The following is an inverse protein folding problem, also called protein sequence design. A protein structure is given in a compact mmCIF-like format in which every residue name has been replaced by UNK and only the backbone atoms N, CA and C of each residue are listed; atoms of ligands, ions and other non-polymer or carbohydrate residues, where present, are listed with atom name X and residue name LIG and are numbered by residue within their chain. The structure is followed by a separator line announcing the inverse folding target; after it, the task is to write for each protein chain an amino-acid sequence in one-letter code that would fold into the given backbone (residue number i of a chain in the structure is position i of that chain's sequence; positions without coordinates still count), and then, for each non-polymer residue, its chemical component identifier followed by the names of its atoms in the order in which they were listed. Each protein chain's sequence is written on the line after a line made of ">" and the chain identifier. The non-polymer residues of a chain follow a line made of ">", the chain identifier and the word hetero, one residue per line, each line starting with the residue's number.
data_IF_117788790809
#
_entry.id   IF_117788790809
#
_cell.length_a   1.000
_cell.length_b   1.000
_cell.length_c   1.000
_cell.angle_alpha   90.00
_cell.angle_beta   90.00
_cell.angle_gamma   90.00
#
_symmetry.space_group_name_H-M   'P 1'
#
loop_
_entity.id
_entity.type
_entity.pdbx_description
1 polymer ?
#
# COMPACT_ATOMS: atom_id res chain seq x y z
N UNK A 1 -12.25 14.00 -9.77
CA UNK A 1 -12.16 13.70 -10.49
C UNK A 1 -14.23 14.06 -11.30
N UNK A 2 -13.77 14.69 -12.43
CA UNK A 2 -15.29 14.79 -12.76
C UNK A 2 -15.96 13.62 -13.84
N UNK A 3 -17.61 12.95 -13.75
CA UNK A 3 -18.02 12.56 -14.62
C UNK A 3 -17.60 11.90 -15.52
N UNK A 4 -17.04 10.35 -15.38
CA UNK A 4 -16.13 9.96 -16.53
C UNK A 4 -14.96 10.09 -16.79
N UNK A 5 -14.81 11.29 -15.88
CA UNK A 5 -12.98 10.80 -15.50
C UNK A 5 -12.39 9.67 -14.26
N UNK A 6 -13.01 9.09 -14.06
CA UNK A 6 -12.62 7.63 -13.55
C UNK A 6 -12.74 7.36 -14.23
N UNK A 7 -13.64 6.47 -15.21
CA UNK A 7 -12.87 5.15 -16.50
C UNK A 7 -11.91 6.01 -17.50
N UNK A 8 -12.00 7.09 -17.66
CA UNK A 8 -10.71 7.92 -18.66
C UNK A 8 -9.46 7.94 -17.82
N UNK A 9 -9.59 7.75 -15.97
CA UNK A 9 -8.29 7.54 -15.42
C UNK A 9 -7.99 5.90 -15.42
N UNK A 10 -9.00 5.22 -15.17
CA UNK A 10 -8.75 3.62 -14.95
C UNK A 10 -8.00 3.07 -16.41
N UNK A 11 -8.41 4.06 -17.66
CA UNK A 11 -7.33 3.50 -18.78
C UNK A 11 -6.36 4.06 -19.02
N UNK A 12 -6.15 5.35 -18.20
CA UNK A 12 -4.72 5.76 -18.86
C UNK A 12 -3.97 4.97 -17.55
N UNK A 13 -4.17 4.69 -16.69
CA UNK A 13 -3.78 3.51 -15.29
C UNK A 13 -3.25 2.46 -16.06
N UNK A 14 -4.16 1.93 -17.37
CA UNK A 14 -3.78 0.82 -17.67
C UNK A 14 -2.81 1.07 -19.02
N UNK A 15 -2.82 2.04 -19.89
CA UNK A 15 -1.96 2.35 -20.81
C UNK A 15 -0.62 2.36 -20.31
N UNK A 16 -0.41 3.31 -19.33
CA UNK A 16 0.77 3.17 -18.53
C UNK A 16 1.44 2.07 -17.81
N UNK A 17 0.63 1.37 -17.70
CA UNK A 17 1.14 -0.14 -17.33
C UNK A 17 1.51 -0.87 -17.91
N UNK A 18 0.74 -1.28 -19.16
CA UNK A 18 1.05 -1.53 -20.86
C UNK A 18 2.68 -0.73 -21.13
N UNK A 19 2.58 0.56 -21.42
CA UNK A 19 4.05 0.84 -21.17
C UNK A 19 4.92 0.40 -20.87
N UNK A 20 5.27 0.26 -19.49
CA UNK A 20 5.96 0.00 -18.78
C UNK A 20 6.08 -1.62 -19.22
N UNK A 21 5.42 -2.31 -19.05
CA UNK A 21 5.81 -3.79 -19.45
C UNK A 21 5.86 -3.89 -21.04
N UNK A 22 6.32 -2.80 -21.77
CA UNK A 22 6.53 -3.07 -22.66
C UNK A 22 8.03 -3.00 -22.81
N UNK A 23 8.26 -1.89 -22.19
CA UNK A 23 10.01 -1.67 -21.99
C UNK A 23 10.27 -2.56 -21.48
N UNK A 24 9.79 -3.24 -20.81
CA UNK A 24 10.78 -4.63 -19.92
C UNK A 24 10.22 -5.94 -20.45
N UNK A 25 10.20 -5.47 -22.21
CA UNK A 25 10.03 -6.61 -23.01
C UNK A 25 11.52 -7.08 -23.65
N UNK A 26 11.65 -8.45 -23.43
CA UNK A 26 13.13 -9.11 -23.64
C UNK A 26 14.12 -9.71 -22.48
N UNK A 27 13.37 -8.92 -21.07
CA UNK A 27 13.85 -9.14 -20.03
C UNK A 27 13.87 -10.44 -18.75
N UNK A 28 13.26 -10.96 -19.55
CA UNK A 28 12.22 -12.93 -19.13
C UNK A 28 11.16 -12.09 -18.31
N UNK A 29 10.94 -10.81 -18.12
CA UNK A 29 9.57 -10.52 -17.45
C UNK A 29 7.73 -10.78 -18.10
N UNK A 30 7.22 -10.87 -18.10
CA UNK A 30 5.95 -10.81 -18.35
C UNK A 30 5.04 -10.41 -17.50
N UNK A 31 3.60 -9.94 -18.03
CA UNK A 31 2.38 -9.43 -17.50
C UNK A 31 1.66 -10.77 -17.37
N UNK A 32 1.34 -10.90 -15.82
CA UNK A 32 0.55 -12.09 -15.85
C UNK A 32 -1.07 -11.82 -15.42
N UNK A 33 -1.05 -11.03 -15.02
CA UNK A 33 -2.65 -9.86 -14.17
C UNK A 33 -2.55 -8.84 -14.33
N UNK A 34 -3.31 -7.52 -14.64
CA UNK A 34 -3.50 -6.54 -13.94
C UNK A 34 -4.42 -6.24 -13.27
N UNK A 35 -5.00 -5.17 -12.49
CA UNK A 35 -6.36 -4.96 -12.19
C UNK A 35 -6.01 -3.21 -11.62
N UNK A 36 -7.07 -2.59 -12.11
CA UNK A 36 -7.36 -1.32 -11.91
C UNK A 36 -8.51 -0.33 -11.14
N UNK A 37 -7.84 0.24 -10.01
CA UNK A 37 -9.60 0.61 -9.56
C UNK A 37 -9.27 2.12 -9.16
N UNK A 38 -10.35 2.76 -9.80
CA UNK A 38 -10.24 4.16 -9.52
C UNK A 38 -11.87 4.21 -8.62
N UNK A 39 -11.71 4.73 -7.28
CA UNK A 39 -12.80 4.36 -6.42
C UNK A 39 -13.24 6.17 -6.14
N UNK A 40 -14.63 6.74 -6.25
CA UNK A 40 -14.80 8.57 -5.39
C UNK A 40 -15.67 8.09 -4.71
N UNK A 41 -15.53 8.24 -3.53
CA UNK A 41 -15.76 8.57 -2.13
C UNK A 41 -17.10 9.89 -1.98
N UNK A 42 -18.51 10.10 -2.39
CA UNK A 42 -18.72 10.98 -1.67
C UNK A 42 -19.20 10.95 -0.30
N UNK A 43 -18.88 10.80 0.71
CA UNK A 43 -19.08 10.79 2.07
C UNK A 43 -19.93 12.01 2.76
N UNK A 44 -21.61 12.04 3.23
CA UNK A 44 -22.39 12.81 3.67
C UNK A 44 -22.81 12.23 5.07
N UNK A 45 -22.36 13.25 6.53
CA UNK A 45 -23.10 12.82 7.64
C UNK A 45 -23.93 14.10 7.81
N UNK A 46 -25.12 13.94 8.40
CA UNK A 46 -26.19 14.50 8.94
C UNK A 46 -26.67 14.04 10.51
N UNK A 47 -26.48 14.79 11.42
CA UNK A 47 -26.99 14.16 12.88
C UNK A 47 -28.14 15.44 13.33
N UNK A 48 -29.31 14.68 13.97
CA UNK A 48 -30.40 15.78 14.79
C UNK A 48 -29.81 16.47 15.77
N UNK A 49 -28.00 16.57 15.68
CA UNK A 49 -27.86 17.75 16.71
C UNK A 49 -27.43 18.66 16.07
N UNK A 50 -27.63 18.65 14.75
CA UNK A 50 -26.98 19.66 13.54
C UNK A 50 -25.61 19.81 12.69
N UNK A 51 -24.74 18.86 13.11
CA UNK A 51 -23.86 18.86 12.55
C UNK A 51 -24.06 18.19 10.77
N UNK A 52 -23.45 18.98 9.82
CA UNK A 52 -23.69 18.66 8.59
C UNK A 52 -22.40 18.68 8.11
N UNK A 53 -21.75 17.72 7.47
CA UNK A 53 -19.94 17.95 6.64
C UNK A 53 -20.52 16.66 6.01
N UNK A 54 -19.80 17.46 4.82
CA UNK A 54 -19.00 16.36 3.77
C UNK A 54 -17.93 16.17 3.21
N UNK A 55 -17.85 15.00 2.39
CA UNK A 55 -16.19 15.05 2.11
C UNK A 55 -15.69 13.95 0.68
N UNK A 56 -15.55 14.32 0.08
CA UNK A 56 -15.03 13.94 -1.63
C UNK A 56 -13.72 13.39 -1.51
N UNK A 57 -13.34 11.76 -1.62
CA UNK A 57 -12.06 10.99 -1.96
C UNK A 57 -12.17 10.67 -2.72
N UNK A 58 -10.54 10.50 -3.53
CA UNK A 58 -10.41 10.08 -4.66
C UNK A 58 -9.67 8.71 -4.27
N UNK A 59 -9.72 7.11 -4.33
CA UNK A 59 -9.02 6.33 -4.17
C UNK A 59 -8.70 5.53 -5.81
N UNK A 60 -7.14 5.27 -6.06
CA UNK A 60 -6.87 4.81 -6.89
C UNK A 60 -5.89 3.43 -6.38
N UNK A 61 -5.89 2.34 -6.88
CA UNK A 61 -5.44 1.41 -6.87
C UNK A 61 -5.16 0.45 -8.09
N UNK A 62 -3.51 0.38 -8.39
CA UNK A 62 -3.10 -1.16 -9.34
C UNK A 62 -2.74 -1.60 -8.55
N UNK A 63 -3.13 -3.32 -9.25
CA UNK A 63 -2.21 -4.78 -8.75
C UNK A 63 -2.08 -5.26 -10.15
N UNK A 64 -0.67 -5.54 -9.73
CA UNK A 64 0.10 -5.80 -11.26
C UNK A 64 0.77 -7.44 -10.34
N UNK A 65 0.63 -8.41 -11.07
CA UNK A 65 1.32 -9.67 -11.22
C UNK A 65 2.13 -9.62 -12.28
N UNK A 66 3.29 -10.02 -11.70
CA UNK A 66 4.37 -10.34 -12.94
C UNK A 66 5.02 -11.81 -12.95
N UNK A 67 5.72 -12.64 -13.67
CA UNK A 67 6.12 -13.33 -13.89
C UNK A 67 7.26 -13.35 -14.67
N UNK A 68 8.53 -13.75 -13.91
CA UNK A 68 9.96 -14.06 -14.66
C UNK A 68 10.35 -15.20 -14.63
N UNK A 69 10.80 -15.60 -16.05
CA UNK A 69 11.21 -17.04 -16.17
C UNK A 69 12.85 -16.69 -16.84
N UNK A 70 13.27 -17.83 -16.29
CA UNK A 70 14.64 -18.19 -16.72
C UNK A 70 14.90 -18.15 -18.69
N UNK A 71 15.92 -17.92 -18.84
CA UNK A 71 16.50 -17.52 -20.21
C UNK A 71 16.89 -18.89 -20.71
N UNK A 72 17.09 -19.85 -20.21
CA UNK A 72 17.34 -21.48 -20.45
C UNK A 72 16.95 -22.42 -20.60
N UNK A 73 15.86 -22.37 -19.67
CA UNK A 73 15.68 -23.43 -18.44
C UNK A 73 13.76 -24.07 -18.69
N UNK A 74 13.53 -25.72 -17.97
CA UNK A 74 12.36 -26.05 -18.16
C UNK A 74 11.37 -24.95 -17.57
N UNK A 75 10.24 -25.31 -18.00
CA UNK A 75 8.97 -25.14 -17.76
C UNK A 75 8.63 -24.06 -16.15
N UNK A 76 9.72 -25.03 -15.65
CA UNK A 76 9.35 -24.89 -13.98
C UNK A 76 10.27 -23.62 -13.49
N UNK A 77 11.09 -23.07 -14.31
CA UNK A 77 12.01 -22.20 -13.76
C UNK A 77 11.27 -20.89 -14.00
N UNK A 78 9.72 -20.55 -13.26
CA UNK A 78 9.17 -19.24 -13.36
C UNK A 78 9.12 -18.80 -11.77
N UNK A 79 8.83 -17.09 -11.56
CA UNK A 79 8.77 -16.74 -10.24
C UNK A 79 7.68 -15.81 -10.35
N UNK A 80 6.45 -16.00 -9.96
CA UNK A 80 5.46 -14.84 -10.21
C UNK A 80 5.42 -13.78 -8.57
N UNK A 81 5.13 -12.59 -9.23
CA UNK A 81 4.88 -11.61 -7.83
C UNK A 81 4.03 -10.63 -7.80
N UNK A 82 3.42 -10.84 -7.07
CA UNK A 82 2.18 -9.42 -6.41
C UNK A 82 2.58 -8.44 -6.10
N UNK A 83 2.15 -7.59 -6.81
CA UNK A 83 2.87 -6.10 -6.50
C UNK A 83 1.99 -4.56 -6.19
N UNK A 84 0.84 -4.71 -5.28
CA UNK A 84 -0.43 -3.77 -5.42
C UNK A 84 0.73 -1.85 -5.69
N UNK A 85 0.00 -1.54 -5.63
CA UNK A 85 0.21 0.25 -5.30
C UNK A 85 -1.38 0.87 -5.17
N UNK A 86 -1.27 2.26 -3.96
CA UNK A 86 -2.10 2.78 -3.56
C UNK A 86 -1.77 4.17 -4.04
N UNK A 87 -2.77 5.44 -4.25
CA UNK A 87 -2.62 6.45 -3.79
C UNK A 87 -3.80 7.24 -4.46
N UNK A 88 -4.21 8.67 -3.30
CA UNK A 88 -4.89 9.57 -3.84
C UNK A 88 -4.97 10.46 -5.49
N UNK A 89 -3.57 10.22 -5.86
CA UNK A 89 -3.36 11.00 -7.05
C UNK A 89 -2.71 10.11 -7.84
N UNK A 90 -3.18 10.62 -9.31
CA UNK A 90 -2.27 9.53 -9.97
C UNK A 90 -0.94 9.73 -10.05
N UNK A 91 -0.05 10.66 -10.07
CA UNK A 91 1.40 11.26 -10.11
C UNK A 91 1.87 10.19 -9.04
N UNK A 92 0.83 10.06 -8.15
CA UNK A 92 1.56 9.56 -6.88
C UNK A 92 1.84 7.92 -6.93
N UNK A 93 1.18 7.01 -8.12
CA UNK A 93 0.85 5.86 -7.89
C UNK A 93 2.65 5.39 -9.03
N UNK A 94 3.45 6.62 -9.39
CA UNK A 94 4.40 6.23 -10.09
C UNK A 94 4.21 4.97 -11.03
N UNK A 95 3.39 4.91 -11.86
CA UNK A 95 3.27 3.75 -12.38
C UNK A 95 4.35 3.10 -12.85
N UNK A 96 5.06 3.56 -13.98
CA UNK A 96 6.06 3.22 -14.72
C UNK A 96 7.52 3.00 -13.91
N UNK A 97 7.45 3.44 -13.18
CA UNK A 97 9.03 2.92 -11.64
C UNK A 97 8.35 2.04 -10.99
N UNK A 98 7.23 1.59 -10.41
CA UNK A 98 6.06 0.63 -9.70
C UNK A 98 6.50 -0.61 -10.83
N UNK A 99 6.30 -0.37 -12.26
CA UNK A 99 6.52 -1.66 -12.76
C UNK A 99 7.89 -2.49 -12.72
N UNK A 100 8.55 -1.17 -13.04
CA UNK A 100 10.31 -1.62 -13.16
C UNK A 100 10.87 -2.14 -12.04
N UNK A 101 10.13 -1.59 -10.87
CA UNK A 101 10.67 -2.06 -9.69
C UNK A 101 10.24 -3.73 -9.25
N UNK A 102 8.98 -3.78 -9.75
CA UNK A 102 7.92 -5.36 -9.72
C UNK A 102 8.65 -6.17 -10.69
N UNK A 103 9.12 -5.61 -11.80
CA UNK A 103 10.27 -6.89 -13.20
C UNK A 103 11.25 -6.95 -12.46
N UNK A 104 12.25 -6.03 -11.35
CA UNK A 104 13.33 -6.80 -10.71
C UNK A 104 12.84 -7.44 -9.60
N UNK A 105 12.26 -7.29 -8.62
CA UNK A 105 12.05 -8.31 -7.58
C UNK A 105 11.43 -9.40 -8.42
N UNK A 106 10.38 -9.72 -9.46
CA UNK A 106 10.07 -11.26 -9.81
C UNK A 106 11.86 -11.82 -10.30
N UNK A 107 12.80 -10.68 -11.12
CA UNK A 107 13.87 -11.52 -11.53
C UNK A 107 14.15 -12.00 -10.17
N UNK A 108 14.60 -11.20 -9.34
CA UNK A 108 15.15 -11.54 -7.78
C UNK A 108 14.79 -12.86 -7.00
N UNK A 109 13.44 -12.57 -7.31
CA UNK A 109 12.93 -13.62 -6.36
C UNK A 109 12.89 -15.40 -7.29
N UNK A 110 13.18 -15.23 -8.79
CA UNK A 110 13.38 -16.18 -9.70
C UNK A 110 15.16 -17.05 -8.83
N UNK A 111 15.82 -16.31 -8.66
CA UNK A 111 16.85 -16.34 -7.68
C UNK A 111 16.92 -16.62 -6.48
N UNK A 112 15.53 -16.61 -6.08
CA UNK A 112 16.04 -16.51 -4.75
C UNK A 112 16.48 -17.84 -4.78
N UNK A 113 17.27 -18.25 -3.35
CA UNK A 113 17.89 -19.38 -2.09
C UNK A 113 17.16 -19.20 -1.03
N UNK A 114 17.11 -20.56 -0.38
CA UNK A 114 16.81 -20.85 0.96
C UNK A 114 17.34 -20.19 1.59
N UNK A 115 16.62 -19.37 2.93
CA UNK A 115 17.96 -18.87 3.71
C UNK A 115 18.12 -19.53 4.81
N UNK A 116 19.67 -19.78 5.56
CA UNK A 116 20.29 -20.48 6.57
C UNK A 116 19.66 -19.90 8.02
N UNK A 117 19.57 -20.26 8.65
CA UNK A 117 19.27 -19.71 10.17
C UNK A 117 20.29 -18.66 10.17
N UNK A 118 19.76 -17.46 10.10
CA UNK A 118 20.89 -16.22 10.92
C UNK A 118 20.34 -15.83 12.58
N UNK A 119 21.47 -15.35 13.08
CA UNK A 119 21.09 -14.84 14.28
C UNK A 119 22.09 -13.47 13.92
N UNK A 120 21.34 -12.21 14.00
CA UNK A 120 21.92 -10.89 13.70
C UNK A 120 21.23 -9.89 13.39
N UNK A 121 21.81 -8.78 12.72
CA UNK A 121 21.11 -7.62 12.18
C UNK A 121 20.54 -8.17 11.20
N UNK A 122 19.28 -7.35 10.92
CA UNK A 122 17.70 -7.88 10.25
C UNK A 122 17.36 -5.83 9.64
N UNK A 123 17.24 -6.41 8.45
CA UNK A 123 16.72 -5.27 7.31
C UNK A 123 15.59 -5.29 6.88
N UNK A 124 14.09 -4.66 7.62
CA UNK A 124 13.14 -4.75 7.35
C UNK A 124 12.55 -4.04 6.50
N UNK A 125 12.00 -4.54 4.92
CA UNK A 125 11.31 -3.33 3.84
C UNK A 125 10.34 -2.97 4.02
N UNK A 126 10.50 -1.54 3.46
CA UNK A 126 8.76 -1.03 4.22
C UNK A 126 7.70 -1.47 3.46
N UNK A 127 7.45 -2.12 3.01
CA UNK A 127 5.97 -3.31 2.62
C UNK A 127 5.90 -3.77 3.74
N UNK A 128 7.16 -4.47 4.69
CA UNK A 128 6.80 -5.38 5.85
C UNK A 128 6.11 -4.46 7.13
N UNK A 129 6.43 -3.42 7.07
CA UNK A 129 6.70 -2.67 8.30
C UNK A 129 5.45 -2.54 8.79
N UNK A 130 4.05 -2.59 8.53
CA UNK A 130 2.85 -2.22 9.08
C UNK A 130 2.58 -3.60 9.51
N UNK A 131 2.79 -5.07 8.78
CA UNK A 131 2.92 -6.32 9.92
C UNK A 131 3.33 -6.47 10.90
N UNK A 132 4.64 -5.78 11.22
CA UNK A 132 5.45 -5.82 12.26
C UNK A 132 5.10 -5.12 13.43
N UNK A 133 4.16 -3.21 13.16
CA UNK A 133 3.27 -2.77 13.74
C UNK A 133 2.36 -2.49 14.19
N UNK A 134 1.50 -3.22 13.23
CA UNK A 134 0.44 -3.42 13.37
C UNK A 134 0.21 -4.10 15.04
N UNK A 135 0.49 -5.23 15.49
CA UNK A 135 0.37 -5.51 17.19
C UNK A 135 0.52 -4.62 18.10
N UNK A 136 1.61 -3.63 17.81
CA UNK A 136 2.10 -2.62 19.02
C UNK A 136 0.75 -0.95 18.26
N UNK A 137 0.51 -1.14 17.34
CA UNK A 137 -0.40 -0.02 16.97
C UNK A 137 -2.17 -0.34 17.74
N UNK A 138 -2.22 -1.35 17.59
CA UNK A 138 -3.67 -2.25 18.04
C UNK A 138 -3.39 -2.21 19.90
N UNK A 139 -2.22 -2.21 20.59
CA UNK A 139 -2.04 -2.37 21.79
C UNK A 139 -2.24 -0.68 22.37
N UNK A 140 -2.17 0.12 21.57
CA UNK A 140 -1.89 1.70 21.66
C UNK A 140 -3.20 2.19 21.85
N UNK A 141 -4.33 1.60 20.59
CA UNK A 141 -4.95 1.96 20.16
C UNK A 141 -6.21 2.62 21.87
N UNK A 142 -7.79 3.31 20.85
CA UNK A 142 -8.37 3.34 21.94
C UNK A 142 -10.05 1.85 22.26
N UNK A 143 -9.71 1.40 21.16
CA UNK A 143 -10.20 0.26 20.77
C UNK A 143 -9.74 -0.84 21.68
N UNK A 144 -8.40 -0.89 21.77
CA UNK A 144 -8.14 -2.29 22.64
C UNK A 144 -7.99 -1.58 24.09
N UNK A 145 -7.88 -0.45 24.82
CA UNK A 145 -8.31 0.46 26.11
C UNK A 145 -9.73 -0.39 26.24
N UNK A 146 -10.89 0.52 25.83
CA UNK A 146 -12.18 -0.14 25.55
C UNK A 146 -12.15 -1.64 26.03
N UNK A 147 -11.50 -2.46 25.40
CA UNK A 147 -11.74 -3.94 25.02
C UNK A 147 -10.99 -4.54 26.58
N UNK A 148 -10.04 -3.61 27.04
CA UNK A 148 -8.86 -4.17 28.21
C UNK A 148 -7.98 -5.18 27.88
N UNK A 149 -7.55 -5.06 26.00
CA UNK A 149 -6.91 -5.46 25.86
C UNK A 149 -5.10 -4.98 25.80
N UNK A 150 -5.52 -3.63 26.20
CA UNK A 150 -4.59 -2.52 26.35
C UNK A 150 -2.98 -2.67 26.79
N UNK A 151 -2.04 -2.87 26.18
CA UNK A 151 -0.90 -3.01 26.77
C UNK A 151 -0.20 -1.95 27.41
N UNK A 152 -0.32 -0.70 26.73
CA UNK A 152 0.34 0.67 27.09
C UNK A 152 -0.99 1.84 27.85
N UNK A 153 -0.36 2.55 28.36
CA UNK A 153 -1.28 3.75 29.02
C UNK A 153 -0.57 5.20 28.37
N UNK A 154 -1.16 6.09 28.06
CA UNK A 154 -0.77 7.16 27.92
C UNK A 154 0.51 7.57 29.17
N UNK A 155 1.17 7.82 28.81
CA UNK A 155 2.76 8.18 29.38
C UNK A 155 3.84 7.08 29.46
N UNK A 156 2.89 5.60 29.25
CA UNK A 156 4.06 4.06 29.42
C UNK A 156 5.53 4.56 29.10
N UNK A 157 6.44 3.81 29.14
CA UNK A 157 7.96 3.86 28.73
C UNK A 157 7.66 2.45 28.35
N UNK A 158 7.89 2.47 26.27
CA UNK A 158 7.48 1.09 25.81
C UNK A 158 8.90 0.26 25.72
N UNK A 159 9.88 1.01 25.71
CA UNK A 159 11.19 0.34 25.65
C UNK A 159 12.24 0.97 26.51
N UNK A 160 13.28 0.10 27.16
CA UNK A 160 14.12 0.70 27.41
C UNK A 160 15.37 0.60 27.01
N UNK A 161 15.35 1.18 25.88
CA UNK A 161 16.38 1.24 24.97
C UNK A 161 16.47 1.47 23.91
N UNK A 162 17.27 1.64 22.70
CA UNK A 162 17.44 1.65 21.28
C UNK A 162 17.23 3.12 20.67
N UNK A 163 16.83 3.44 18.82
CA UNK A 163 17.12 4.43 18.71
C UNK A 163 15.42 4.82 18.83
N UNK A 164 15.42 6.15 18.79
CA UNK A 164 13.78 6.96 18.99
C UNK A 164 13.15 6.47 17.76
N UNK A 165 11.88 5.96 18.02
CA UNK A 165 10.81 5.76 16.95
C UNK A 165 9.40 6.54 17.52
N UNK A 166 9.40 6.93 16.42
CA UNK A 166 8.09 7.73 16.73
C UNK A 166 7.14 7.27 15.03
N UNK A 167 6.11 6.93 15.95
CA UNK A 167 4.85 6.43 15.11
C UNK A 167 3.91 8.07 15.54
N UNK A 168 2.94 8.14 14.18
CA UNK A 168 1.93 9.33 14.50
C UNK A 168 0.36 8.53 13.72
N UNK A 169 -0.63 8.56 14.40
CA UNK A 169 -1.43 8.60 13.59
C UNK A 169 -2.27 10.12 12.96
N UNK A 170 -1.73 10.57 11.53
CA UNK A 170 -2.32 12.04 11.15
C UNK A 170 -3.46 11.62 10.24
N UNK A 171 -4.78 12.16 10.83
CA UNK A 171 -5.85 11.95 9.35
C UNK A 171 -6.17 13.47 8.59
N UNK A 172 -5.08 14.20 9.32
CA UNK A 172 -5.20 15.18 8.56
C UNK A 172 -3.73 15.76 7.07
N UNK A 173 -2.87 14.42 6.93
CA UNK A 173 -2.23 14.48 6.47
C UNK A 173 -2.57 14.93 4.39
N UNK A 174 -2.49 15.59 3.85
CA UNK A 174 -3.00 16.35 2.30
C UNK A 174 -2.70 14.46 1.50
N UNK A 175 -3.83 14.27 0.51
CA UNK A 175 -3.43 12.76 -0.13
C UNK A 175 -3.29 11.58 1.11
N UNK A 176 -3.25 11.50 1.97
CA UNK A 176 -2.64 10.02 3.31
C UNK A 176 -4.32 9.51 2.71
N UNK A 177 -3.61 8.57 2.58
CA UNK A 177 -4.81 7.41 2.14
C UNK A 177 -5.92 6.81 3.21
N UNK A 178 -5.29 7.30 4.73
CA UNK A 178 -6.26 7.16 5.42
C UNK A 178 -6.81 8.70 6.11
N UNK A 179 -6.16 9.80 4.75
CA UNK A 179 -6.93 10.88 5.74
C UNK A 179 -8.41 11.06 5.23
N UNK A 180 -9.36 12.32 6.05
CA UNK A 180 -10.53 12.22 6.23
C UNK A 180 -10.97 13.40 6.58
N UNK A 181 -11.61 14.36 5.73
CA UNK A 181 -12.23 16.21 6.90
C UNK A 181 -13.06 16.03 7.86
N UNK A 182 -13.30 14.82 8.67
CA UNK A 182 -14.60 14.62 9.52
C UNK A 182 -14.68 12.95 9.86
N UNK A 183 -14.37 12.33 10.97
CA UNK A 183 -14.52 11.52 11.27
C UNK A 183 -15.98 11.07 12.05
N UNK A 184 -16.46 9.76 12.07
CA UNK A 184 -17.54 8.93 12.43
C UNK A 184 -18.78 9.84 13.38
N UNK A 185 -18.22 10.83 13.80
CA UNK A 185 -19.11 12.14 14.87
C UNK A 185 -18.77 12.95 14.27
N UNK A 186 -18.60 13.29 13.28
CA UNK A 186 -18.25 14.73 12.27
C UNK A 186 -17.57 15.60 13.07
N UNK A 187 -16.30 14.92 13.75
CA UNK A 187 -15.19 15.83 14.15
C UNK A 187 -13.92 15.97 13.72
N UNK A 188 -13.76 17.16 13.20
CA UNK A 188 -12.69 17.48 11.97
C UNK A 188 -11.05 17.18 12.26
#
# INVERSE_FOLDING_TARGET
>A
LAPGGATATAWRMADEVWDAIDREAGTGVRLSAAEHFVTITDHELVTSRGIHARDVSTHLAVEIALIARAEAGSSDDEAETFRPVEARRLADLRLSAHVAEAATFARDTLRAEATPTHDGAVVIASGALPALFDPFLFHTGAQAAVMKLARFAPGDRVTDGGDPLHLASDSTRPFGLGSHAFDGDGVP
#
